data_IF_902051972842
#
_entry.id   IF_902051972842
#
_cell.length_a   1.000
_cell.length_b   1.000
_cell.length_c   1.000
_cell.angle_alpha   90.00
_cell.angle_beta   90.00
_cell.angle_gamma   90.00
#
_symmetry.space_group_name_H-M   'P 1'
#
loop_
_entity.id
_entity.type
_entity.pdbx_description
1 polymer ?
#
# COMPACT_ATOMS: atom_id res chain seq x y z
N UNK A 1 43.63 -30.33 43.51
CA UNK A 1 41.96 -30.13 43.32
C UNK A 1 41.56 -29.29 42.71
N UNK A 2 40.65 -29.35 41.46
CA UNK A 2 39.39 -28.53 40.58
C UNK A 2 40.03 -27.03 41.14
N UNK A 3 40.56 -26.57 39.68
CA UNK A 3 40.18 -25.39 38.91
C UNK A 3 39.10 -25.56 37.62
N UNK A 4 37.95 -24.87 38.07
CA UNK A 4 37.05 -25.01 37.05
C UNK A 4 36.87 -24.40 35.72
N UNK A 5 36.83 -25.34 34.65
CA UNK A 5 36.77 -24.60 33.58
C UNK A 5 35.22 -23.89 33.38
N UNK A 6 35.88 -22.14 32.94
CA UNK A 6 34.65 -21.43 32.12
C UNK A 6 34.87 -21.34 30.77
N UNK A 7 33.35 -22.20 30.33
CA UNK A 7 33.59 -21.70 29.02
C UNK A 7 32.33 -20.77 28.62
N UNK A 8 32.80 -19.71 27.97
CA UNK A 8 32.08 -18.71 27.53
C UNK A 8 31.51 -18.88 26.74
N UNK A 9 30.60 -19.56 26.45
CA UNK A 9 29.34 -19.49 25.31
C UNK A 9 28.88 -18.36 25.27
N UNK A 10 29.13 -17.74 23.92
CA UNK A 10 28.84 -16.58 23.11
C UNK A 10 27.45 -17.07 22.13
N UNK A 11 26.53 -17.13 22.68
CA UNK A 11 25.20 -17.47 22.33
C UNK A 11 24.95 -15.64 21.59
N UNK A 12 25.28 -15.94 20.67
CA UNK A 12 24.70 -14.80 19.09
C UNK A 12 23.41 -15.40 19.27
N UNK A 13 22.30 -14.81 20.20
CA UNK A 13 20.80 -14.84 19.78
C UNK A 13 20.72 -13.69 18.43
N UNK A 14 21.09 -14.37 17.13
CA UNK A 14 20.50 -13.23 16.21
C UNK A 14 19.16 -13.18 15.95
N UNK A 15 18.53 -12.25 16.60
CA UNK A 15 16.66 -12.26 16.60
C UNK A 15 17.05 -11.34 14.66
N UNK A 16 17.21 -13.09 14.09
CA UNK A 16 16.26 -12.90 12.83
C UNK A 16 15.30 -12.62 12.96
N UNK A 17 15.08 -10.71 12.94
CA UNK A 17 13.58 -10.21 12.20
C UNK A 17 13.37 -10.75 11.06
N UNK A 18 12.11 -11.63 11.26
CA UNK A 18 11.50 -12.02 10.13
C UNK A 18 11.19 -10.80 9.14
N UNK A 19 11.67 -10.33 8.83
CA UNK A 19 11.01 -9.76 7.54
C UNK A 19 10.31 -9.76 6.87
N UNK A 20 8.99 -10.39 7.60
CA UNK A 20 7.91 -10.50 6.61
C UNK A 20 8.28 -9.54 5.08
N UNK A 21 8.47 -10.13 3.79
CA UNK A 21 9.10 -9.79 2.84
C UNK A 21 7.51 -9.64 1.96
N UNK A 22 7.69 -8.02 2.22
CA UNK A 22 5.97 -7.55 1.69
C UNK A 22 6.27 -7.28 0.54
N UNK A 23 5.69 -8.15 -0.36
CA UNK A 23 5.05 -8.53 -1.74
C UNK A 23 5.77 -7.64 -2.52
N UNK A 24 6.74 -7.18 -3.01
CA UNK A 24 7.07 -6.12 -4.47
C UNK A 24 5.68 -6.30 -5.16
N UNK A 25 4.82 -5.57 -5.17
CA UNK A 25 3.61 -5.34 -6.37
C UNK A 25 4.33 -4.83 -8.01
N UNK A 26 3.84 -5.29 -9.26
CA UNK A 26 4.26 -4.65 -9.95
C UNK A 26 3.26 -3.49 -10.48
N UNK A 27 3.19 -2.94 -11.54
CA UNK A 27 2.08 -2.08 -12.68
C UNK A 27 0.77 -3.27 -12.33
N UNK A 28 1.33 -4.81 -12.82
CA UNK A 28 0.04 -5.52 -13.58
C UNK A 28 -0.37 -5.87 -12.82
N UNK A 29 0.31 -6.27 -11.12
CA UNK A 29 -0.46 -6.73 -10.03
C UNK A 29 -1.57 -5.45 -9.47
N UNK A 30 -1.32 -4.46 -9.64
CA UNK A 30 -2.02 -3.09 -9.44
C UNK A 30 -3.12 -2.87 -10.17
N UNK A 31 -3.01 -3.22 -11.62
CA UNK A 31 -3.89 -3.06 -12.32
C UNK A 31 -4.77 -4.13 -12.28
N UNK A 32 -4.70 -5.50 -11.95
CA UNK A 32 -5.28 -6.90 -11.70
C UNK A 32 -6.34 -6.63 -10.42
N UNK A 33 -5.19 -5.86 -9.49
CA UNK A 33 -6.25 -5.81 -8.12
C UNK A 33 -7.75 -4.71 -8.24
N UNK A 34 -7.39 -3.86 -9.35
CA UNK A 34 -8.35 -2.64 -9.69
C UNK A 34 -9.28 -3.58 -10.54
N UNK A 35 -8.84 -4.51 -11.24
CA UNK A 35 -10.05 -4.95 -11.89
C UNK A 35 -10.63 -6.36 -11.35
N UNK A 36 -10.44 -7.18 -10.19
CA UNK A 36 -10.86 -8.06 -9.77
C UNK A 36 -11.97 -7.93 -8.95
N UNK A 37 -12.72 -8.72 -9.42
CA UNK A 37 -14.22 -8.90 -8.54
C UNK A 37 -14.51 -10.23 -8.22
N UNK A 38 -15.74 -9.91 -6.90
CA UNK A 38 -16.19 -11.17 -6.44
C UNK A 38 -14.57 -11.83 -5.58
N UNK A 39 -14.94 -13.22 -6.14
CA UNK A 39 -14.04 -14.28 -5.11
C UNK A 39 -12.42 -14.00 -5.16
N UNK A 40 -12.16 -13.38 -6.18
CA UNK A 40 -10.66 -13.32 -6.78
C UNK A 40 -10.22 -11.70 -6.27
N UNK A 41 -11.14 -10.96 -5.99
CA UNK A 41 -10.64 -9.75 -5.41
C UNK A 41 -9.73 -9.74 -4.12
N UNK A 42 -8.87 -9.04 -3.74
CA UNK A 42 -8.03 -8.88 -2.69
C UNK A 42 -8.85 -8.45 -1.73
N UNK A 43 -8.23 -9.14 -0.24
CA UNK A 43 -9.22 -8.80 1.10
C UNK A 43 -9.01 -7.09 1.34
N UNK A 44 -9.76 -7.14 2.41
CA UNK A 44 -9.54 -5.79 2.38
C UNK A 44 -7.94 -5.72 4.03
N UNK A 45 -6.92 -4.40 2.83
CA UNK A 45 -5.99 -4.36 4.24
C UNK A 45 -4.26 -4.14 3.30
N UNK A 46 -3.57 -4.95 3.58
CA UNK A 46 -2.13 -4.73 3.08
C UNK A 46 -2.21 -5.50 1.41
N UNK A 47 -2.01 -5.02 0.48
CA UNK A 47 -1.91 -5.71 -0.98
C UNK A 47 -0.07 -6.17 -0.96
N UNK A 48 0.84 -5.49 -0.88
CA UNK A 48 2.27 -5.52 -0.92
C UNK A 48 3.19 -3.88 -1.10
N UNK A 49 3.74 -4.04 -1.38
CA UNK A 49 4.60 -2.58 -1.46
C UNK A 49 5.38 -2.16 -3.18
N UNK A 50 5.11 -1.54 -3.18
CA UNK A 50 4.97 -0.65 -4.98
C UNK A 50 6.05 0.45 -4.66
N UNK A 51 6.74 0.01 -5.18
CA UNK A 51 8.13 1.91 -5.10
C UNK A 51 8.58 2.09 -3.97
N UNK A 52 8.12 1.23 -3.10
CA UNK A 52 8.94 0.66 -0.98
C UNK A 52 7.73 1.93 -0.74
N UNK A 53 6.80 2.33 -1.19
CA UNK A 53 5.64 2.30 -0.26
C UNK A 53 4.95 1.28 -0.27
N UNK A 54 4.11 1.23 0.76
CA UNK A 54 2.73 0.32 0.89
C UNK A 54 1.48 0.61 0.17
N UNK A 55 1.00 -0.40 -0.47
CA UNK A 55 -0.61 -0.54 -0.77
C UNK A 55 -1.81 -1.15 -0.17
N UNK A 56 -2.83 -0.72 0.27
CA UNK A 56 -3.37 -0.77 1.15
C UNK A 56 -5.00 -0.85 0.17
N UNK A 57 -5.82 -1.94 0.48
CA UNK A 57 -7.54 -1.90 -0.02
C UNK A 57 -7.98 -2.12 1.04
N UNK A 58 -8.70 -0.93 0.76
CA UNK A 58 -10.55 -0.40 1.58
C UNK A 58 -11.50 -0.73 0.56
N UNK A 59 -12.72 -0.78 1.17
CA UNK A 59 -13.82 -1.35 0.89
C UNK A 59 -14.89 0.02 1.92
N UNK A 60 -15.37 0.99 0.96
CA UNK A 60 -16.82 1.44 1.58
C UNK A 60 -17.86 1.11 1.22
N UNK A 61 -18.53 0.14 1.85
CA UNK A 61 -20.27 -0.78 1.07
C UNK A 61 -19.49 -1.24 -0.18
N UNK A 62 -20.04 -0.54 -1.45
CA UNK A 62 -19.63 -1.25 -2.70
C UNK A 62 -18.16 -0.44 -3.71
N UNK A 63 -17.85 0.51 -2.90
CA UNK A 63 -16.79 1.27 -3.33
C UNK A 63 -15.46 0.56 -2.60
N UNK A 64 -14.89 0.15 -3.80
CA UNK A 64 -13.16 -0.26 -3.27
C UNK A 64 -12.42 0.74 -3.77
N UNK A 65 -11.54 1.29 -2.37
CA UNK A 65 -10.09 1.77 -3.02
C UNK A 65 -8.87 0.98 -2.89
N UNK A 66 -8.18 1.28 -3.54
CA UNK A 66 -6.72 1.00 -3.44
C UNK A 66 -5.67 2.17 -3.66
N UNK A 67 -4.82 2.60 -2.92
CA UNK A 67 -4.29 3.47 -2.08
C UNK A 67 -3.02 3.13 -1.63
N UNK A 68 -2.20 3.87 -1.50
CA UNK A 68 -0.59 4.49 -0.90
C UNK A 68 -1.24 4.16 1.02
N UNK A 69 -0.41 3.80 1.37
CA UNK A 69 -0.46 3.65 2.73
C UNK A 69 0.33 4.77 2.85
N UNK A 70 0.65 5.98 3.22
CA UNK A 70 1.84 7.22 3.31
C UNK A 70 0.96 8.01 4.67
N UNK A 71 1.97 7.21 5.73
CA UNK A 71 2.20 7.95 7.01
C UNK A 71 2.76 9.18 6.71
N UNK A 72 2.43 10.62 6.86
CA UNK A 72 3.08 11.62 6.68
C UNK A 72 3.55 12.09 5.37
N UNK A 73 4.03 11.39 4.34
CA UNK A 73 4.26 11.77 2.95
C UNK A 73 3.58 12.22 2.30
N UNK A 74 4.16 13.18 1.30
CA UNK A 74 2.86 13.56 0.42
C UNK A 74 2.91 12.80 -0.80
N UNK A 75 1.60 12.98 -1.48
CA UNK A 75 1.25 11.80 -2.30
C UNK A 75 1.88 11.67 -3.93
N UNK A 76 1.98 13.13 -3.75
CA UNK A 76 3.41 13.84 -5.02
C UNK A 76 5.01 12.70 -4.76
N UNK A 77 5.17 12.39 -3.52
CA UNK A 77 6.68 11.53 -3.43
C UNK A 77 6.57 10.42 -3.67
N UNK A 78 5.52 9.80 -3.21
CA UNK A 78 4.87 8.04 -3.89
C UNK A 78 4.84 8.22 -5.49
N UNK A 79 4.94 8.72 -6.03
CA UNK A 79 4.22 8.78 -7.46
C UNK A 79 2.56 8.64 -7.50
N UNK A 80 1.75 8.75 -6.39
CA UNK A 80 0.52 8.92 -6.61
C UNK A 80 -0.34 10.18 -6.95
N UNK A 81 -1.81 10.34 -7.08
CA UNK A 81 -2.45 11.11 -7.27
C UNK A 81 -3.65 11.03 -6.21
N UNK A 82 -3.52 12.44 -5.77
CA UNK A 82 -4.64 12.74 -4.71
C UNK A 82 -6.61 12.46 -5.23
N UNK A 83 -6.83 11.39 -4.95
CA UNK A 83 -8.35 11.55 -5.72
C UNK A 83 -9.60 11.87 -4.02
N UNK A 84 -10.32 12.63 -4.49
CA UNK A 84 -11.41 12.73 -3.54
C UNK A 84 -12.24 11.62 -4.05
N UNK A 85 -12.70 10.43 -2.66
CA UNK A 85 -14.14 9.95 -3.28
C UNK A 85 -15.06 10.07 -1.73
N UNK A 86 -16.33 10.39 -2.44
CA UNK A 86 -17.43 9.97 -1.39
C UNK A 86 -17.61 8.56 -1.01
N UNK A 87 -17.77 8.48 0.59
CA UNK A 87 -17.71 7.46 0.55
C UNK A 87 -18.97 6.87 1.90
N UNK A 88 -19.84 6.30 1.50
CA UNK A 88 -21.25 6.22 2.36
C UNK A 88 -20.81 5.35 3.26
N UNK A 89 -20.63 6.77 4.67
CA UNK A 89 -20.37 6.58 5.72
C UNK A 89 -21.68 6.88 6.65
N UNK A 90 -22.83 5.79 6.62
CA UNK A 90 -24.14 6.23 7.38
C UNK A 90 -25.45 6.57 6.52
N UNK A 91 -25.47 7.84 6.94
CA UNK A 91 -27.05 8.59 6.12
C UNK A 91 -26.07 9.61 5.88
N UNK A 92 -25.27 10.05 6.00
CA UNK A 92 -24.08 11.22 5.55
C UNK A 92 -23.31 10.69 4.67
N UNK A 93 -23.20 10.71 3.62
CA UNK A 93 -21.85 10.60 2.71
C UNK A 93 -20.48 11.42 3.32
N UNK A 94 -19.71 10.71 3.45
CA UNK A 94 -18.65 11.54 3.85
C UNK A 94 -17.14 11.78 2.65
N UNK A 95 -17.13 13.08 2.49
CA UNK A 95 -16.01 12.86 1.64
C UNK A 95 -14.31 12.44 2.19
N UNK A 96 -13.83 11.38 1.26
CA UNK A 96 -12.64 11.13 1.84
C UNK A 96 -11.54 11.09 0.71
N UNK A 97 -9.88 11.84 0.76
CA UNK A 97 -8.85 11.85 0.37
C UNK A 97 -8.24 10.60 0.60
N UNK A 98 -8.13 10.04 -0.58
CA UNK A 98 -7.19 9.18 -0.91
C UNK A 98 -5.94 9.40 -2.14
N UNK A 99 -5.05 8.74 -1.58
CA UNK A 99 -3.08 9.08 -2.20
C UNK A 99 -3.28 7.46 -3.41
N UNK A 100 -3.25 7.30 -4.55
CA UNK A 100 -3.93 6.07 -5.22
C UNK A 100 -2.36 6.08 -6.02
N UNK A 101 -1.79 4.81 -6.69
CA UNK A 101 -0.74 5.44 -7.38
C UNK A 101 -1.70 5.51 -9.10
N UNK A 102 -0.71 6.45 -9.72
CA UNK A 102 -0.71 6.76 -10.67
C UNK A 102 -1.12 5.91 -11.99
N UNK A 103 -0.62 4.78 -11.58
CA UNK A 103 -0.52 3.28 -12.60
C UNK A 103 -2.42 3.26 -12.87
N UNK A 104 -2.62 3.22 -11.98
CA UNK A 104 -4.01 3.16 -11.70
C UNK A 104 -5.42 4.13 -12.31
N UNK A 105 -4.62 5.43 -12.10
CA UNK A 105 -5.37 6.60 -12.52
C UNK A 105 -5.56 6.14 -14.76
N UNK A 106 -4.80 5.37 -15.38
CA UNK A 106 -4.78 5.13 -16.60
C UNK A 106 -5.04 6.41 -17.47
N UNK A 107 -4.10 7.12 -17.56
CA UNK A 107 -3.91 8.08 -18.87
C UNK A 107 -5.29 9.01 -19.10
N UNK A 108 -5.84 9.95 -18.05
CA UNK A 108 -6.55 11.12 -18.18
C UNK A 108 -6.07 12.14 -18.11
N UNK A 109 -5.42 12.91 -19.07
CA UNK A 109 -5.41 14.23 -19.61
C UNK A 109 -4.03 14.72 -18.77
N UNK A 110 -2.78 14.36 -19.53
CA UNK A 110 -2.75 16.29 -19.81
C UNK A 110 -3.13 16.89 -20.77
N UNK A 111 -3.56 17.96 -19.18
CA UNK A 111 -3.96 19.33 -20.08
C UNK A 111 -3.82 19.38 -21.13
N UNK A 112 -4.51 19.65 -22.36
CA UNK A 112 -4.18 20.27 -23.54
C UNK A 112 -4.13 21.87 -23.04
N UNK A 113 -3.04 22.55 -22.27
CA UNK A 113 -2.46 23.61 -23.40
C UNK A 113 -3.15 24.31 -24.58
N UNK A 114 -4.24 24.29 -24.53
CA UNK A 114 -4.85 25.32 -25.65
C UNK A 114 -3.59 26.49 -25.39
N UNK A 115 -2.93 26.87 -26.11
CA UNK A 115 -1.69 27.89 -25.87
C UNK A 115 -2.62 28.52 -27.28
N UNK A 116 -3.35 30.48 -26.80
CA UNK A 116 -3.63 31.19 -28.18
C UNK A 116 -5.46 31.40 -28.26
#
# INVERSE_FOLDING_TARGET
MKSLVLLVVCVVLGFASASVSAKELTNADLLEAAVAKGRDAPKLGKLGTYNGTDIIVENFGDIRIIRYDVDNAKCSDVNGVMRTVGTPTGATGTIQRFCVPAVLMGQKEKPKKEMH
#
